data_IF_351483894724
#
_entry.id   IF_351483894724
#
_cell.length_a   1.000
_cell.length_b   1.000
_cell.length_c   1.000
_cell.angle_alpha   90.00
_cell.angle_beta   90.00
_cell.angle_gamma   90.00
#
_symmetry.space_group_name_H-M   'P 1'
#
loop_
_entity.id
_entity.type
_entity.pdbx_description
1 polymer ?
#
# COMPACT_ATOMS: atom_id res chain seq x y z
N UNK A 1 13.73 17.66 -58.72
CA UNK A 1 12.19 18.11 -58.25
C UNK A 1 11.52 17.10 -57.73
N UNK A 2 11.77 16.90 -56.36
CA UNK A 2 11.72 16.00 -55.34
C UNK A 2 9.99 16.30 -55.17
N UNK A 3 9.07 15.67 -55.55
CA UNK A 3 7.61 15.97 -55.34
C UNK A 3 7.57 15.92 -53.73
N UNK A 4 7.14 16.42 -52.91
CA UNK A 4 6.32 16.59 -51.51
C UNK A 4 4.99 15.04 -51.81
N UNK A 5 5.43 14.11 -50.87
CA UNK A 5 4.37 12.94 -50.71
C UNK A 5 2.81 14.24 -50.09
N UNK A 6 1.73 13.96 -50.59
CA UNK A 6 0.24 15.13 -49.95
C UNK A 6 0.39 14.35 -48.63
N UNK A 7 0.58 15.02 -47.74
CA UNK A 7 0.16 15.33 -46.01
C UNK A 7 -1.41 14.37 -46.07
N UNK A 8 -1.54 13.42 -45.21
CA UNK A 8 -2.88 12.75 -45.10
C UNK A 8 -3.91 13.45 -44.53
N UNK A 9 -5.38 13.56 -45.05
CA UNK A 9 -6.52 14.42 -44.21
C UNK A 9 -6.32 14.66 -43.55
N UNK A 10 -6.44 15.64 -42.72
CA UNK A 10 -6.86 15.56 -41.14
C UNK A 10 -8.50 14.89 -40.92
N UNK A 11 -8.50 13.73 -40.16
CA UNK A 11 -10.13 12.95 -40.03
C UNK A 11 -11.07 13.99 -39.84
N UNK A 12 -12.12 13.76 -40.17
CA UNK A 12 -12.99 14.30 -39.66
C UNK A 12 -13.82 14.48 -37.89
N UNK A 13 -14.05 15.53 -37.03
CA UNK A 13 -14.80 15.50 -35.72
C UNK A 13 -15.69 13.84 -36.07
N UNK A 14 -16.36 13.33 -36.80
CA UNK A 14 -17.35 12.46 -37.31
C UNK A 14 -16.21 11.06 -37.47
N UNK A 15 -15.23 10.77 -37.98
CA UNK A 15 -13.96 10.14 -38.01
C UNK A 15 -13.73 9.71 -36.61
N UNK A 16 -13.31 10.76 -35.49
CA UNK A 16 -12.51 10.81 -34.94
C UNK A 16 -13.66 10.09 -33.66
N UNK A 17 -14.86 10.78 -33.60
CA UNK A 17 -15.67 10.21 -32.50
C UNK A 17 -16.05 8.75 -32.98
N UNK A 18 -16.48 8.04 -34.12
CA UNK A 18 -15.91 7.00 -34.41
C UNK A 18 -15.21 5.84 -33.87
N UNK A 19 -13.96 6.38 -33.84
CA UNK A 19 -12.80 5.65 -33.36
C UNK A 19 -12.54 5.89 -32.03
N UNK A 20 -13.22 7.24 -31.44
CA UNK A 20 -13.51 6.78 -29.73
C UNK A 20 -14.26 5.57 -29.39
N UNK A 21 -15.54 5.74 -29.97
CA UNK A 21 -16.79 4.36 -29.63
C UNK A 21 -15.80 3.15 -29.84
N UNK A 22 -15.33 3.25 -30.94
CA UNK A 22 -14.91 1.52 -30.82
C UNK A 22 -13.73 1.38 -30.30
N UNK A 23 -13.09 2.14 -29.74
CA UNK A 23 -11.87 1.84 -28.48
C UNK A 23 -12.74 1.25 -27.19
N UNK A 24 -13.63 2.37 -26.93
CA UNK A 24 -14.66 2.45 -25.93
C UNK A 24 -15.45 0.83 -25.80
N UNK A 25 -16.00 0.53 -26.74
CA UNK A 25 -16.69 -0.92 -26.65
C UNK A 25 -15.21 -1.82 -26.40
N UNK A 26 -14.50 -1.92 -27.08
CA UNK A 26 -13.13 -2.36 -27.05
C UNK A 26 -12.62 -2.64 -25.50
N UNK A 27 -12.41 -1.52 -25.25
CA UNK A 27 -12.25 -1.52 -23.82
C UNK A 27 -13.09 -2.11 -22.94
N UNK A 28 -14.64 -1.97 -23.16
CA UNK A 28 -15.04 -2.41 -22.34
C UNK A 28 -15.23 -4.48 -22.47
N UNK A 29 -15.53 -4.65 -23.60
CA UNK A 29 -14.88 -6.27 -24.10
C UNK A 29 -14.13 -6.95 -23.24
N UNK A 30 -13.00 -6.00 -23.42
CA UNK A 30 -11.78 -6.32 -22.49
C UNK A 30 -11.76 -6.71 -20.87
N UNK A 31 -12.75 -5.55 -20.47
CA UNK A 31 -13.07 -5.77 -18.77
C UNK A 31 -14.07 -6.62 -18.55
N UNK A 32 -15.04 -7.26 -19.43
CA UNK A 32 -15.67 -8.43 -19.55
C UNK A 32 -14.87 -9.44 -19.14
N UNK A 33 -13.77 -9.88 -20.18
CA UNK A 33 -13.15 -10.65 -20.54
C UNK A 33 -12.10 -11.26 -19.49
N UNK A 34 -11.55 -10.06 -18.41
CA UNK A 34 -10.93 -10.12 -17.31
C UNK A 34 -11.66 -10.66 -16.32
N UNK A 35 -12.89 -10.39 -16.31
CA UNK A 35 -14.10 -11.05 -15.51
C UNK A 35 -14.20 -12.11 -15.45
N UNK A 36 -14.36 -12.82 -16.65
CA UNK A 36 -14.53 -14.42 -16.73
C UNK A 36 -13.32 -15.34 -16.63
N UNK A 37 -11.97 -14.73 -16.62
CA UNK A 37 -10.74 -15.02 -16.00
C UNK A 37 -11.05 -15.01 -14.76
N UNK A 38 -11.50 -13.98 -14.23
CA UNK A 38 -11.62 -14.04 -12.50
C UNK A 38 -12.50 -15.24 -11.72
N UNK A 39 -13.56 -15.49 -12.78
CA UNK A 39 -14.23 -16.32 -12.23
C UNK A 39 -13.95 -17.90 -12.69
N UNK A 40 -13.07 -18.13 -13.52
CA UNK A 40 -12.43 -19.29 -13.83
C UNK A 40 -11.11 -19.60 -12.47
N UNK A 41 -10.47 -18.03 -12.12
CA UNK A 41 -9.71 -18.63 -10.75
C UNK A 41 -10.56 -18.59 -9.63
N UNK A 42 -11.58 -17.91 -9.44
CA UNK A 42 -11.94 -18.39 -8.16
C UNK A 42 -12.92 -19.70 -8.39
N UNK A 43 -13.28 -20.08 -9.19
CA UNK A 43 -13.30 -21.91 -9.41
C UNK A 43 -12.02 -22.94 -9.35
N UNK A 44 -11.14 -22.10 -9.73
CA UNK A 44 -10.03 -22.86 -9.22
C UNK A 44 -9.51 -22.78 -7.49
N UNK A 45 -9.52 -21.89 -7.11
CA UNK A 45 -8.97 -21.48 -6.09
C UNK A 45 -9.96 -22.48 -4.80
N UNK A 46 -11.14 -22.34 -5.02
CA UNK A 46 -12.31 -23.30 -3.99
C UNK A 46 -11.62 -24.81 -3.99
N UNK A 47 -10.59 -24.88 -4.76
CA UNK A 47 -10.40 -26.80 -4.59
C UNK A 47 -9.26 -26.59 -3.97
N UNK A 48 -8.05 -25.26 -3.48
CA UNK A 48 -6.99 -25.23 -3.11
C UNK A 48 -7.03 -24.36 -1.88
N UNK A 49 -6.56 -24.42 -0.68
CA UNK A 49 -6.92 -23.85 0.47
C UNK A 49 -6.91 -22.88 0.86
N UNK A 50 -7.52 -21.87 0.83
CA UNK A 50 -7.89 -20.47 1.17
C UNK A 50 -6.66 -19.26 1.42
N UNK A 51 -6.10 -18.70 0.60
CA UNK A 51 -5.08 -17.39 0.88
C UNK A 51 -5.46 -16.28 1.10
N UNK A 52 -5.35 -15.13 1.20
CA UNK A 52 -5.81 -14.08 0.96
C UNK A 52 -5.88 -13.96 -0.59
N UNK A 53 -7.37 -12.87 -1.10
CA UNK A 53 -7.41 -12.60 -2.42
C UNK A 53 -6.34 -11.78 -2.26
N UNK A 54 -5.93 -10.49 -1.66
CA UNK A 54 -5.20 -9.76 -1.79
C UNK A 54 -4.01 -9.70 -1.46
N UNK A 55 -3.28 -9.35 -2.69
CA UNK A 55 -2.01 -9.79 -2.97
C UNK A 55 -0.81 -8.38 -2.90
N UNK A 56 -0.29 -7.82 -2.12
CA UNK A 56 0.26 -6.54 -1.96
C UNK A 56 1.36 -6.35 -2.94
N UNK A 57 2.35 -7.50 -2.65
CA UNK A 57 3.36 -7.32 -3.73
C UNK A 57 3.17 -7.76 -5.43
N UNK A 58 2.39 -8.28 -5.44
CA UNK A 58 1.78 -8.65 -6.90
C UNK A 58 1.03 -7.27 -7.36
N UNK A 59 0.48 -6.39 -6.76
CA UNK A 59 -0.64 -4.63 -6.84
C UNK A 59 0.88 -3.94 -7.12
N UNK A 60 2.20 -4.24 -6.18
CA UNK A 60 2.84 -3.36 -6.44
C UNK A 60 3.63 -3.43 -7.46
N UNK A 61 4.36 -4.39 -7.76
CA UNK A 61 4.69 -5.09 -9.43
C UNK A 61 3.92 -4.52 -10.57
N UNK A 62 2.78 -4.81 -10.68
CA UNK A 62 1.82 -4.19 -11.75
C UNK A 62 1.76 -2.57 -11.89
N UNK A 63 1.77 -2.20 -10.71
CA UNK A 63 1.64 -0.27 -10.37
C UNK A 63 3.29 0.06 -10.87
N UNK A 64 4.08 -0.52 -10.84
CA UNK A 64 5.46 -0.45 -11.24
C UNK A 64 5.55 -0.49 -12.88
N UNK A 65 5.12 -1.50 -13.21
CA UNK A 65 5.13 -1.90 -14.42
C UNK A 65 4.67 -0.55 -15.45
N UNK A 66 2.97 -0.54 -15.03
CA UNK A 66 2.06 0.55 -15.65
C UNK A 66 2.53 1.83 -15.51
N UNK A 67 3.51 2.35 -14.42
CA UNK A 67 4.24 4.15 -14.80
C UNK A 67 5.34 3.65 -15.00
N UNK A 68 5.79 2.80 -15.54
CA UNK A 68 7.15 2.85 -16.60
C UNK A 68 6.84 2.94 -17.75
N UNK A 69 6.00 1.96 -18.31
CA UNK A 69 5.16 1.86 -19.93
C UNK A 69 4.69 3.15 -20.04
N UNK A 70 3.85 3.92 -19.03
CA UNK A 70 2.99 5.41 -19.45
C UNK A 70 3.45 6.09 -20.01
N UNK A 71 2.76 6.93 -20.81
CA UNK A 71 3.34 7.88 -22.24
C UNK A 71 2.43 8.23 -22.53
N UNK A 72 2.11 9.77 -23.22
CA UNK A 72 0.57 10.09 -23.80
C UNK A 72 0.35 11.22 -22.88
N UNK A 73 -0.99 12.04 -23.72
CA UNK A 73 -1.34 13.25 -23.26
C UNK A 73 -2.28 13.12 -21.69
N UNK A 74 -2.42 11.49 -21.43
CA UNK A 74 -2.95 11.10 -20.60
C UNK A 74 -2.61 11.13 -18.99
N UNK A 75 -3.08 11.48 -18.00
CA UNK A 75 -2.37 11.89 -16.40
C UNK A 75 -1.94 10.00 -15.84
N UNK A 76 -1.00 10.11 -15.82
CA UNK A 76 -0.73 9.09 -15.17
C UNK A 76 -1.57 8.47 -13.48
N UNK A 77 -1.86 9.51 -13.17
CA UNK A 77 -3.25 9.84 -11.97
C UNK A 77 -4.46 8.95 -12.47
N UNK A 78 -4.84 9.27 -13.60
CA UNK A 78 -5.96 8.82 -13.97
C UNK A 78 -5.71 7.28 -14.47
N UNK A 79 -5.06 6.92 -15.01
CA UNK A 79 -4.33 5.68 -15.72
C UNK A 79 -4.80 4.90 -14.44
N UNK A 80 -3.38 5.42 -13.42
CA UNK A 80 -3.62 4.22 -11.79
C UNK A 80 -4.91 4.17 -11.30
N UNK A 81 -5.66 5.15 -10.72
CA UNK A 81 -7.01 5.22 -10.40
C UNK A 81 -7.74 4.21 -10.93
N UNK A 82 -7.77 4.34 -12.34
CA UNK A 82 -8.49 3.24 -13.25
C UNK A 82 -8.53 1.58 -12.93
N UNK A 83 -7.16 1.50 -12.65
CA UNK A 83 -6.14 -0.05 -12.78
C UNK A 83 -6.60 0.21 -11.35
N UNK A 84 -6.50 0.48 -10.11
CA UNK A 84 -6.82 1.00 -8.97
C UNK A 84 -8.16 0.29 -8.42
N UNK A 85 -9.04 1.00 -8.99
CA UNK A 85 -10.54 0.77 -9.65
C UNK A 85 -10.60 -0.70 -9.72
N UNK A 86 -10.26 -1.28 -10.82
CA UNK A 86 -10.20 -2.55 -11.67
C UNK A 86 -9.81 -3.93 -10.19
N UNK A 87 -8.51 -3.57 -10.25
CA UNK A 87 -8.15 -4.39 -9.17
C UNK A 87 -8.60 -4.82 -7.94
N UNK A 88 -8.82 -3.44 -7.73
CA UNK A 88 -10.00 -3.30 -6.07
C UNK A 88 -10.84 -4.50 -5.70
N UNK A 89 -11.66 -4.13 -7.38
CA UNK A 89 -13.22 -4.39 -7.48
C UNK A 89 -12.82 -5.96 -7.97
N UNK A 90 -11.98 -6.27 -8.54
CA UNK A 90 -11.77 -8.20 -8.71
C UNK A 90 -11.60 -8.62 -7.18
N UNK A 91 -10.54 -8.06 -6.50
CA UNK A 91 -10.33 -8.55 -5.19
C UNK A 91 -11.79 -8.71 -4.95
N UNK A 92 -12.10 -7.74 -4.77
CA UNK A 92 -13.52 -8.27 -3.79
C UNK A 92 -14.60 -8.96 -4.43
N UNK A 93 -14.59 -8.87 -5.45
CA UNK A 93 -15.59 -10.39 -6.21
C UNK A 93 -14.50 -11.50 -5.73
N UNK A 94 -13.52 -11.62 -5.90
CA UNK A 94 -13.21 -13.21 -5.19
C UNK A 94 -13.17 -13.21 -3.82
N UNK A 95 -13.05 -12.22 -2.84
CA UNK A 95 -12.98 -13.17 -1.59
C UNK A 95 -13.47 -11.06 -1.06
N UNK A 96 -15.28 -10.86 -0.40
CA UNK A 96 -15.57 -10.12 -0.05
C UNK A 96 -14.85 -9.64 1.12
N UNK A 97 -14.38 -8.18 1.54
CA UNK A 97 -13.67 -7.84 2.45
C UNK A 97 -14.04 -6.53 2.82
N UNK A 98 -13.51 -5.80 3.95
CA UNK A 98 -14.06 -4.23 4.22
C UNK A 98 -12.24 -3.91 4.86
N UNK A 99 -12.73 -2.17 4.62
CA UNK A 99 -11.30 -1.30 4.88
C UNK A 99 -11.78 -0.90 6.23
N UNK A 100 -11.12 -1.00 7.32
CA UNK A 100 -11.18 -0.63 8.57
C UNK A 100 -10.59 0.65 8.69
N UNK A 101 -10.88 1.64 8.56
CA UNK A 101 -9.90 3.03 8.93
C UNK A 101 -9.83 3.52 9.85
N UNK A 102 -8.52 4.11 10.36
CA UNK A 102 -8.37 4.96 11.88
C UNK A 102 -9.14 7.09 11.19
N UNK A 103 -9.98 6.80 11.68
CA UNK A 103 -10.34 8.48 11.10
C UNK A 103 -9.88 9.90 12.07
N UNK A 104 -9.42 9.27 13.86
CA UNK A 104 -9.12 10.25 14.43
C UNK A 104 -8.05 10.89 13.86
N UNK A 105 -7.46 11.07 13.01
CA UNK A 105 -6.34 12.20 12.30
C UNK A 105 -6.94 12.70 11.55
N UNK A 106 -8.21 12.87 10.98
CA UNK A 106 -9.15 13.07 10.38
C UNK A 106 -9.79 12.43 9.10
N UNK A 107 -10.95 12.57 8.66
CA UNK A 107 -11.80 11.62 8.22
C UNK A 107 -11.41 11.82 6.07
N UNK A 108 -11.54 12.59 5.41
CA UNK A 108 -11.05 13.50 4.03
C UNK A 108 -9.95 12.50 3.91
N UNK A 109 -8.83 12.84 4.32
CA UNK A 109 -7.64 12.41 3.62
C UNK A 109 -7.38 11.18 3.94
N UNK A 110 -7.92 10.28 4.92
CA UNK A 110 -7.82 8.76 4.98
C UNK A 110 -8.91 8.23 3.52
N UNK A 111 -10.10 8.82 3.66
CA UNK A 111 -11.10 7.98 2.85
C UNK A 111 -10.66 8.67 1.32
N UNK A 112 -10.03 9.80 0.95
CA UNK A 112 -9.45 9.99 -0.02
C UNK A 112 -8.53 8.74 -0.54
N UNK A 113 -7.18 8.41 0.26
CA UNK A 113 -6.72 7.42 0.22
C UNK A 113 -7.24 6.00 0.07
N UNK A 114 -8.47 5.75 1.11
CA UNK A 114 -9.15 4.48 0.96
C UNK A 114 -9.47 4.57 -0.53
N UNK A 115 -10.19 5.17 -1.07
CA UNK A 115 -11.22 5.26 -2.55
C UNK A 115 -10.05 4.78 -3.69
N UNK A 116 -9.26 6.41 -3.46
CA UNK A 116 -8.19 5.85 -4.32
C UNK A 116 -7.28 4.75 -4.78
N UNK A 117 -7.08 3.89 -4.18
CA UNK A 117 -6.45 2.29 -3.72
C UNK A 117 -7.82 1.14 -4.45
N UNK A 118 -8.83 1.40 -3.24
CA UNK A 118 -9.73 0.21 -2.66
C UNK A 118 -11.05 0.44 -3.98
N UNK A 119 -11.26 1.65 -4.61
CA UNK A 119 -12.46 1.83 -5.31
C UNK A 119 -13.49 2.42 -4.35
N UNK A 120 -14.95 2.22 -4.90
CA UNK A 120 -15.86 2.36 -4.18
C UNK A 120 -16.99 1.25 -3.84
N UNK A 121 -16.49 -0.26 -4.50
CA UNK A 121 -17.13 -1.55 -4.11
C UNK A 121 -16.26 -2.22 -2.78
N UNK A 122 -15.27 -1.49 -2.31
CA UNK A 122 -14.84 -2.21 -1.04
C UNK A 122 -15.41 -1.70 -0.13
N UNK A 123 -16.00 -2.34 1.03
CA UNK A 123 -17.06 -1.22 2.24
C UNK A 123 -16.20 -0.50 2.84
N UNK A 124 -15.97 0.50 3.36
CA UNK A 124 -15.14 1.25 4.22
C UNK A 124 -15.84 1.73 5.44
N UNK A 125 -15.29 1.14 6.52
CA UNK A 125 -15.43 0.96 7.80
C UNK A 125 -14.78 2.17 8.50
N UNK A 126 -15.02 3.21 9.43
CA UNK A 126 -14.41 4.15 9.92
C UNK A 126 -14.46 3.45 11.57
N UNK A 127 -13.25 3.91 12.01
CA UNK A 127 -13.31 3.45 13.63
C UNK A 127 -12.47 4.72 14.21
N UNK A 128 -12.60 5.36 15.73
CA UNK A 128 -12.20 6.49 16.37
C UNK A 128 -11.24 5.59 16.85
N UNK A 129 -9.68 5.92 16.50
CA UNK A 129 -8.41 5.66 16.62
C UNK A 129 -7.64 3.68 16.40
N UNK A 130 -6.79 3.89 16.65
CA UNK A 130 -6.11 2.31 15.78
C UNK A 130 -6.65 1.13 16.46
N UNK A 131 -6.60 0.85 18.06
CA UNK A 131 -7.07 -0.38 18.74
C UNK A 131 -8.33 -0.39 17.56
N UNK A 132 -9.62 0.13 17.44
CA UNK A 132 -10.42 -0.56 17.27
C UNK A 132 -10.44 -1.03 15.62
N UNK A 133 -9.59 -0.47 14.73
CA UNK A 133 -8.85 -1.01 13.63
C UNK A 133 -8.18 -2.51 14.06
N UNK A 134 -7.64 -2.27 14.80
CA UNK A 134 -6.93 -3.84 14.61
C UNK A 134 -7.28 -4.38 15.10
N UNK A 135 -8.02 -4.44 16.21
CA UNK A 135 -9.24 -5.59 16.72
C UNK A 135 -10.16 -5.91 15.80
N UNK A 136 -10.66 -5.49 15.00
CA UNK A 136 -11.66 -5.55 14.11
C UNK A 136 -10.81 -6.52 12.73
N UNK A 137 -10.08 -6.09 12.08
CA UNK A 137 -9.04 -7.09 11.26
C UNK A 137 -8.30 -7.96 12.19
N UNK A 138 -8.02 -8.75 13.26
CA UNK A 138 -7.78 -9.49 14.39
C UNK A 138 -8.81 -10.20 14.35
N UNK A 139 -10.51 -9.64 14.16
CA UNK A 139 -11.54 -10.75 14.52
C UNK A 139 -12.22 -11.17 13.14
N UNK A 140 -11.49 -10.37 11.82
CA UNK A 140 -11.87 -10.67 10.71
C UNK A 140 -11.09 -12.09 9.94
N UNK A 141 -11.79 -12.72 8.99
CA UNK A 141 -10.87 -13.30 8.62
C UNK A 141 -9.82 -13.08 6.95
N UNK A 142 -10.43 -11.72 6.78
CA UNK A 142 -9.73 -11.00 5.65
C UNK A 142 -9.79 -9.99 4.98
N UNK A 143 -10.41 -9.36 6.27
CA UNK A 143 -10.28 -7.09 6.44
C UNK A 143 -8.94 -7.11 6.59
N UNK A 144 -8.94 -5.61 6.06
CA UNK A 144 -7.48 -4.71 5.69
C UNK A 144 -7.81 -3.44 7.10
N UNK A 145 -6.85 -2.99 7.37
CA UNK A 145 -7.29 -2.16 7.96
C UNK A 145 -6.29 -0.76 7.77
N UNK A 146 -6.64 0.34 7.69
CA UNK A 146 -5.06 1.09 7.06
C UNK A 146 -5.16 2.60 8.53
N UNK A 147 -4.15 3.13 8.40
CA UNK A 147 -3.23 3.98 9.45
C UNK A 147 -2.41 4.79 8.63
N UNK A 148 -2.57 6.34 9.17
CA UNK A 148 -1.51 7.14 8.79
C UNK A 148 -0.33 6.48 9.03
N UNK A 149 1.17 6.52 8.46
CA UNK A 149 2.51 6.32 8.35
C UNK A 149 2.63 7.24 9.01
N UNK A 150 2.60 8.47 9.05
CA UNK A 150 3.19 9.21 10.56
C UNK A 150 1.74 9.62 11.07
N UNK A 151 2.02 8.36 12.38
CA UNK A 151 1.08 8.57 13.49
C UNK A 151 1.89 9.86 14.15
N UNK A 152 0.57 10.36 15.11
CA UNK A 152 0.88 11.65 15.67
C UNK A 152 0.50 10.67 17.44
N UNK A 153 1.35 11.78 18.06
CA UNK A 153 1.83 11.32 19.55
C UNK A 153 0.33 11.12 20.33
N UNK A 154 -0.83 11.41 20.04
CA UNK A 154 -1.78 11.63 20.20
C UNK A 154 -2.91 9.55 19.89
N UNK A 155 -2.38 9.33 19.03
CA UNK A 155 -2.50 7.93 18.57
C UNK A 155 -1.56 6.57 19.59
N UNK A 156 -0.19 7.34 20.42
CA UNK A 156 0.28 6.11 21.12
C UNK A 156 1.35 5.77 20.54
N UNK A 157 1.69 4.09 20.78
CA UNK A 157 2.47 3.56 20.14
C UNK A 157 1.67 2.11 19.48
N UNK A 158 0.67 2.46 18.71
CA UNK A 158 -0.64 1.67 18.23
C UNK A 158 0.07 0.53 17.83
N UNK A 159 1.42 0.92 16.97
CA UNK A 159 1.97 -0.55 16.02
C UNK A 159 2.37 -1.51 17.26
N UNK A 160 2.63 -1.43 18.18
CA UNK A 160 3.04 -2.30 19.30
C UNK A 160 1.71 -3.38 19.42
N UNK A 161 0.74 -3.15 18.96
CA UNK A 161 -0.78 -4.00 18.71
C UNK A 161 -0.58 -5.05 18.01
N UNK A 162 0.65 -4.72 16.98
CA UNK A 162 1.07 -5.68 16.07
C UNK A 162 1.83 -7.00 16.16
N UNK A 163 2.44 -6.61 17.25
CA UNK A 163 3.90 -7.74 18.02
C UNK A 163 3.66 -8.96 18.57
N UNK A 164 4.09 -10.08 18.10
CA UNK A 164 3.81 -11.05 18.10
C UNK A 164 3.19 -12.08 17.50
N UNK A 165 2.88 -13.34 17.19
CA UNK A 165 2.38 -14.57 16.38
C UNK A 165 0.84 -14.34 16.37
N UNK A 166 0.46 -14.36 15.28
CA UNK A 166 -1.41 -14.17 14.53
C UNK A 166 -1.67 -13.14 14.74
N UNK A 167 -0.61 -11.64 15.64
CA UNK A 167 -1.14 -10.28 15.21
C UNK A 167 -1.45 -9.67 13.53
N UNK A 168 -1.96 -9.19 13.00
CA UNK A 168 -2.38 -8.17 12.00
C UNK A 168 -0.90 -7.56 12.21
N UNK A 169 -0.04 -7.90 10.93
CA UNK A 169 1.37 -7.27 10.31
C UNK A 169 0.98 -6.15 9.00
N UNK A 170 1.91 -5.08 9.15
CA UNK A 170 1.54 -3.92 7.50
C UNK A 170 2.47 -4.80 6.98
N UNK A 171 1.29 -4.94 5.40
CA UNK A 171 1.56 -5.57 4.18
C UNK A 171 1.73 -4.28 3.38
N UNK A 172 1.50 -3.37 3.21
CA UNK A 172 1.75 -2.45 2.05
C UNK A 172 1.37 -1.17 2.65
N UNK A 173 2.30 -0.06 1.82
CA UNK A 173 2.80 1.22 2.35
C UNK A 173 2.32 2.23 1.08
N UNK A 174 1.00 3.15 1.11
CA UNK A 174 0.48 4.02 0.22
C UNK A 174 0.81 5.27 0.46
N UNK A 175 0.23 6.13 -1.08
CA UNK A 175 0.73 5.25 -1.82
C UNK A 175 2.03 4.76 -2.56
N UNK A 176 1.91 4.09 -3.17
CA UNK A 176 2.54 2.67 -3.92
C UNK A 176 3.47 4.39 -4.55
N UNK A 177 3.08 4.31 -5.88
CA UNK A 177 3.33 5.82 -6.76
C UNK A 177 3.62 6.99 -6.17
N UNK A 178 5.06 7.50 -5.42
CA UNK A 178 4.90 8.86 -5.04
C UNK A 178 5.51 9.73 -6.40
N UNK A 179 4.46 11.17 -5.90
CA UNK A 179 4.78 12.34 -6.66
C UNK A 179 4.35 12.92 -5.89
N UNK A 180 4.76 14.31 -6.19
CA UNK A 180 4.38 15.31 -5.03
C UNK A 180 3.11 16.04 -5.27
N UNK A 181 1.84 16.05 -6.28
CA UNK A 181 1.11 16.18 -6.76
C UNK A 181 -0.25 14.85 -6.61
N UNK A 182 0.57 14.28 -5.99
CA UNK A 182 -0.57 12.45 -5.90
C UNK A 182 -2.05 13.35 -4.97
N UNK A 183 -3.00 12.38 -5.85
CA UNK A 183 -4.28 13.00 -5.70
C UNK A 183 -5.01 12.85 -4.06
N UNK A 184 -4.28 11.46 -3.86
CA UNK A 184 -4.52 10.59 -2.72
C UNK A 184 -3.13 10.57 -2.20
N UNK A 185 -2.22 11.55 -1.66
CA UNK A 185 -1.18 11.62 -1.04
C UNK A 185 -1.00 11.15 0.74
N UNK A 186 -1.88 11.15 0.91
CA UNK A 186 -1.45 11.00 2.50
C UNK A 186 -0.81 10.00 2.50
N UNK A 187 0.42 9.84 3.31
CA UNK A 187 1.03 8.30 3.34
C UNK A 187 -0.02 7.09 4.43
N UNK A 188 -0.02 6.18 4.27
CA UNK A 188 -0.80 5.26 5.00
C UNK A 188 -0.36 4.08 4.95
N UNK A 189 -0.41 3.39 6.04
CA UNK A 189 -0.13 1.58 6.18
C UNK A 189 -1.12 0.99 6.03
N UNK A 190 -1.10 -0.06 5.47
CA UNK A 190 -2.31 -1.25 5.35
C UNK A 190 -1.96 -2.23 5.85
N UNK A 191 -2.49 -2.73 6.97
CA UNK A 191 -2.59 -3.87 7.74
C UNK A 191 -3.38 -5.35 7.37
N UNK A 192 -3.47 -6.60 7.46
CA UNK A 192 -3.94 -7.74 7.50
C UNK A 192 -3.58 -8.44 8.30
N UNK A 193 -4.96 -9.90 8.63
CA UNK A 193 -3.62 -10.86 9.42
C UNK A 193 -2.82 -11.82 8.69
N UNK A 194 -1.66 -12.14 8.66
CA UNK A 194 -0.84 -12.93 8.29
C UNK A 194 -1.57 -14.00 7.34
N UNK A 195 -0.86 -14.14 6.13
CA UNK A 195 -1.72 -15.25 5.08
C UNK A 195 -0.26 -16.05 4.18
N UNK A 196 0.25 -16.59 4.70
CA UNK A 196 1.49 -17.52 4.45
C UNK A 196 2.41 -16.33 4.11
N UNK A 197 3.58 -16.87 3.56
CA UNK A 197 4.69 -16.57 2.96
C UNK A 197 5.36 -15.92 1.58
N UNK A 198 3.83 -15.24 1.00
CA UNK A 198 4.16 -14.79 0.11
C UNK A 198 3.84 -12.91 0.12
N UNK A 199 4.87 -12.67 1.54
CA UNK A 199 4.91 -11.28 1.69
C UNK A 199 5.86 -10.59 1.03
N UNK A 200 5.66 -9.18 0.11
CA UNK A 200 6.90 -8.08 -0.03
C UNK A 200 7.74 -8.21 0.88
N UNK A 201 9.22 -8.53 1.38
CA UNK A 201 10.61 -7.83 2.15
C UNK A 201 11.34 -6.98 1.85
N UNK A 202 10.64 -6.18 0.40
CA UNK A 202 11.90 -5.25 0.18
C UNK A 202 12.14 -4.11 1.38
N UNK A 203 11.01 -3.53 2.34
CA UNK A 203 11.44 -2.80 3.63
C UNK A 203 10.54 -3.96 4.86
N UNK A 204 11.29 -3.81 5.60
CA UNK A 204 10.43 -4.61 6.63
C UNK A 204 9.90 -3.81 8.29
N UNK A 205 8.93 -3.79 8.67
CA UNK A 205 8.65 -2.91 9.59
C UNK A 205 8.83 -3.67 10.84
N UNK A 206 9.43 -2.73 12.03
CA UNK A 206 9.70 -3.00 13.26
C UNK A 206 9.04 -2.54 14.29
N UNK A 207 8.93 -3.00 15.77
CA UNK A 207 8.45 -2.18 16.44
C UNK A 207 10.09 -2.24 17.84
N UNK A 208 9.93 -1.23 17.82
CA UNK A 208 12.02 -1.25 19.05
C UNK A 208 10.94 -0.73 20.37
N UNK A 209 11.57 -1.04 21.36
CA UNK A 209 11.41 -0.50 22.49
C UNK A 209 12.86 0.04 22.88
N UNK A 210 12.87 1.06 22.82
CA UNK A 210 14.51 2.09 23.63
C UNK A 210 14.10 2.40 25.54
N UNK A 211 15.14 2.60 26.11
CA UNK A 211 15.20 3.11 27.50
C UNK A 211 15.08 4.76 27.49
N UNK A 212 15.45 5.21 26.74
CA UNK A 212 15.50 7.22 25.98
C UNK A 212 15.58 7.16 24.54
N UNK A 213 15.04 8.54 23.93
CA UNK A 213 15.34 9.07 23.15
C UNK A 213 16.34 9.40 22.92
N UNK A 214 17.41 9.53 21.46
CA UNK A 214 18.35 10.03 21.38
C UNK A 214 18.41 10.80 19.49
N UNK A 215 18.81 12.36 19.46
CA UNK A 215 18.56 12.43 18.32
C UNK A 215 19.85 11.53 16.83
N UNK A 216 20.22 10.70 17.47
CA UNK A 216 21.45 9.91 17.02
C UNK A 216 21.00 8.74 16.46
N UNK A 217 19.53 8.58 17.15
CA UNK A 217 19.24 7.27 16.41
C UNK A 217 18.31 7.28 14.92
N UNK A 218 17.81 8.69 14.75
CA UNK A 218 17.57 8.67 13.37
C UNK A 218 18.62 8.60 12.37
N UNK A 219 19.40 9.80 12.73
CA UNK A 219 20.59 9.20 11.73
C UNK A 219 21.85 7.47 11.71
N UNK A 220 21.64 6.81 12.81
CA UNK A 220 22.13 5.68 12.68
C UNK A 220 20.90 4.65 11.88
N UNK A 221 19.69 4.95 12.09
CA UNK A 221 18.21 4.27 11.25
C UNK A 221 18.99 4.74 9.97
N UNK A 222 19.40 5.88 9.73
CA UNK A 222 19.26 6.63 8.37
C UNK A 222 20.48 5.75 7.04
N UNK A 223 21.49 5.64 8.16
CA UNK A 223 23.05 4.95 7.77
C UNK A 223 22.86 3.79 7.31
N UNK A 224 22.03 3.02 7.65
CA UNK A 224 21.27 1.64 7.23
C UNK A 224 20.03 1.70 6.16
N UNK A 225 20.14 2.74 5.56
CA UNK A 225 19.09 2.83 4.76
C UNK A 225 17.71 2.79 5.27
N UNK A 226 17.08 2.76 6.23
CA UNK A 226 15.89 3.16 7.40
C UNK A 226 15.38 3.93 7.20
N UNK A 227 14.26 4.09 7.92
CA UNK A 227 13.07 5.27 8.63
C UNK A 227 12.98 5.03 9.07
N UNK A 228 13.00 6.66 10.45
CA UNK A 228 11.83 6.32 11.67
C UNK A 228 10.75 7.09 10.96
N UNK A 229 9.54 5.78 11.01
CA UNK A 229 8.39 6.13 10.86
C UNK A 229 7.37 7.05 12.11
N UNK A 230 7.52 6.59 12.95
CA UNK A 230 7.09 7.22 14.25
C UNK A 230 7.67 7.12 15.51
N UNK A 231 7.20 7.32 16.38
CA UNK A 231 7.93 7.53 17.68
C UNK A 231 6.50 8.03 18.88
N UNK A 232 6.60 6.96 20.18
CA UNK A 232 5.49 7.34 21.06
C UNK A 232 5.96 6.99 22.39
N UNK A 233 5.90 7.88 23.64
CA UNK A 233 6.27 7.49 24.96
C UNK A 233 5.00 6.68 25.60
N UNK A 234 5.29 5.62 26.28
CA UNK A 234 4.34 5.04 27.36
C UNK A 234 5.18 5.08 28.61
N UNK A 235 4.19 3.83 29.44
CA UNK A 235 4.83 3.95 31.10
C UNK A 235 5.61 3.37 31.08
N UNK A 236 5.99 2.21 29.92
CA UNK A 236 7.08 1.07 29.34
C UNK A 236 8.28 1.73 28.94
N UNK A 237 8.41 3.13 28.43
CA UNK A 237 9.78 3.66 28.05
C UNK A 237 9.49 4.34 26.57
N UNK A 238 10.11 4.13 26.08
CA UNK A 238 10.36 4.87 24.38
C UNK A 238 9.62 3.88 23.41
N UNK A 239 8.97 3.45 22.49
CA UNK A 239 8.83 2.39 21.10
C UNK A 239 8.85 3.23 20.05
N UNK A 240 9.51 3.43 18.87
CA UNK A 240 9.59 3.59 17.91
C UNK A 240 9.11 2.46 16.36
N UNK A 241 8.55 3.17 15.55
CA UNK A 241 8.14 2.66 14.86
C UNK A 241 9.24 2.48 13.42
N UNK A 242 9.97 1.47 12.90
CA UNK A 242 11.12 1.60 12.09
C UNK A 242 10.93 1.05 10.68
N UNK A 243 11.52 1.32 9.43
CA UNK A 243 11.07 0.66 8.12
C UNK A 243 13.19 0.33 7.96
N UNK A 244 13.15 -0.78 7.41
CA UNK A 244 14.40 -0.64 7.49
C UNK A 244 14.55 -2.31 6.20
N UNK A 245 15.43 -1.82 5.07
CA UNK A 245 15.59 -2.20 3.89
C UNK A 245 16.24 -4.10 4.12
N UNK A 246 16.01 -4.90 3.57
CA UNK A 246 16.27 -6.05 3.44
C UNK A 246 16.46 -7.49 4.37
N UNK A 247 16.78 -8.77 4.05
CA UNK A 247 16.41 -9.72 5.41
C UNK A 247 16.67 -10.02 6.74
N UNK A 248 18.49 -8.88 6.38
CA UNK A 248 18.45 -8.96 8.24
C UNK A 248 18.87 -7.66 8.48
N UNK A 249 18.07 -6.93 8.22
CA UNK A 249 17.13 -5.87 8.96
C UNK A 249 17.77 -5.78 10.34
N UNK A 250 16.60 -6.79 10.97
CA UNK A 250 17.09 -6.66 12.32
C UNK A 250 18.15 -6.39 13.21
N UNK A 251 19.11 -7.16 12.81
CA UNK A 251 20.52 -7.50 13.13
C UNK A 251 21.17 -6.16 12.90
N UNK A 252 21.28 -5.62 11.61
CA UNK A 252 21.56 -3.98 11.45
C UNK A 252 20.74 -3.45 11.96
N UNK A 253 19.92 -3.02 12.44
CA UNK A 253 19.27 -2.25 13.02
C UNK A 253 19.23 -2.25 14.66
N UNK A 254 19.62 -3.07 15.43
CA UNK A 254 21.02 -3.71 16.64
C UNK A 254 21.60 -3.22 16.78
N UNK A 255 22.54 -3.49 15.61
CA UNK A 255 24.12 -2.83 15.76
C UNK A 255 24.27 -1.44 15.55
N UNK A 256 23.46 -0.64 14.79
CA UNK A 256 23.57 0.72 14.26
C UNK A 256 23.32 1.45 15.92
N UNK A 257 21.81 1.05 16.18
CA UNK A 257 21.37 1.70 17.29
C UNK A 257 22.26 1.77 18.66
N UNK A 258 22.74 0.62 19.03
CA UNK A 258 23.74 -0.06 19.78
C UNK A 258 24.72 0.84 19.48
N UNK A 259 25.10 1.43 18.80
CA UNK A 259 26.74 2.12 18.18
C UNK A 259 26.24 3.39 18.42
N UNK A 260 25.32 3.92 18.64
CA UNK A 260 24.32 5.12 18.83
C UNK A 260 24.02 4.92 20.29
N UNK A 261 24.23 4.01 21.08
CA UNK A 261 24.42 4.23 22.45
C UNK A 261 22.85 4.11 22.96
N UNK A 262 22.16 3.05 21.95
CA UNK A 262 20.88 2.68 22.67
C UNK A 262 20.46 1.92 23.11
N UNK A 263 19.93 2.44 24.78
CA UNK A 263 19.83 0.84 25.46
C UNK A 263 18.11 -0.13 24.60
N UNK A 264 18.47 -0.71 23.95
CA UNK A 264 17.73 -1.35 23.44
C UNK A 264 16.73 -3.00 24.52
N UNK A 265 15.60 -2.20 24.87
CA UNK A 265 14.55 -3.61 25.25
C UNK A 265 14.35 -4.90 24.55
N UNK A 266 13.77 -4.00 23.73
CA UNK A 266 13.13 -4.88 22.45
C UNK A 266 13.23 -4.57 20.83
N UNK A 267 13.02 -5.61 20.01
CA UNK A 267 12.62 -5.73 18.62
C UNK A 267 12.22 -6.48 18.14
N UNK A 268 10.69 -6.54 17.32
CA UNK A 268 10.04 -7.15 17.27
C UNK A 268 9.24 -6.66 15.45
N UNK A 269 9.64 -7.73 14.28
CA UNK A 269 8.67 -7.39 13.23
C UNK A 269 7.36 -7.42 13.05
N UNK A 270 6.61 -6.26 12.97
CA UNK A 270 5.51 -6.33 12.30
C UNK A 270 4.96 -5.91 11.26
N UNK A 271 5.54 -6.36 10.68
CA UNK A 271 5.24 -6.56 9.25
C UNK A 271 6.22 -6.34 7.89
N UNK A 272 5.94 -5.87 6.61
CA UNK A 272 6.66 -5.77 5.43
C UNK A 272 6.50 -5.58 4.65
N UNK A 273 6.62 -4.08 3.62
CA UNK A 273 6.17 -4.14 2.48
C UNK A 273 6.88 -3.57 0.96
N UNK A 274 6.55 -3.50 -0.04
CA UNK A 274 7.34 -2.97 -1.32
C UNK A 274 8.00 -1.32 -1.15
N UNK A 275 9.02 -1.42 -1.58
CA UNK A 275 9.24 0.19 -1.61
C UNK A 275 8.77 0.93 -2.53
N UNK A 276 8.50 1.90 -2.38
CA UNK A 276 7.52 2.93 -2.90
C UNK A 276 8.14 3.20 -4.21
N UNK A 277 7.29 3.28 -5.39
CA UNK A 277 8.21 3.83 -6.20
C UNK A 277 7.94 5.20 -7.06
N UNK A 278 9.22 5.74 -6.80
CA UNK A 278 9.19 6.74 -7.29
C UNK A 278 9.14 7.36 -8.88
N UNK A 279 7.95 8.08 -9.41
CA UNK A 279 7.95 9.13 -10.20
C UNK A 279 9.38 9.98 -11.18
N UNK A 280 10.03 9.82 -12.00
CA UNK A 280 11.32 10.62 -12.45
C UNK A 280 12.58 10.52 -11.62
N UNK A 281 13.16 9.64 -11.71
CA UNK A 281 14.40 9.19 -11.67
C UNK A 281 14.88 8.95 -13.28
#
# INVERSE_FOLDING_TARGET
MSASSPAAPIPSLADLRRDIDRIDETMHRLLMERGEIINTLIETKKTAASGSAFRPGREAEMMRRLAERHRGILPLDTVETIWRVIIGTFTYVQAPYSVHADIAGGDASMRDSARFHFGFTVPFQPHFGPAAVIEAVAASAGDLGIFSAQPTSSGGAWWRALEGAGRPKIIARLPFIERPDHPAGTPIFVIAKPLGDATVRELIVFSIRLERWSPAFAAAIAAIGGSLDGSAGDAQGLSILVSAPGENAEQKLAEALAAAGAGIGAIHEIGSHARRFSVGG
#
